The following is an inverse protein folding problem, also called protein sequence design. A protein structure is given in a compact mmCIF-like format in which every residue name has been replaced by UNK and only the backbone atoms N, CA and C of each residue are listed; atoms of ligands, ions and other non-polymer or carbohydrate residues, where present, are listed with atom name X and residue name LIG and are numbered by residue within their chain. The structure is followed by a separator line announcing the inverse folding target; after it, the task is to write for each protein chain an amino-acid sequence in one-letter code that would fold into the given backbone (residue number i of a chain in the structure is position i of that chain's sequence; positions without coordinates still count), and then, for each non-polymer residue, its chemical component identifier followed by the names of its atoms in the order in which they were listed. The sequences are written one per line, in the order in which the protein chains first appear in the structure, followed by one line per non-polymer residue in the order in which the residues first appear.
data_IF_209876959524
#
_entry.id   IF_209876959524
#
_cell.length_a   1.000
_cell.length_b   1.000
_cell.length_c   1.000
_cell.angle_alpha   90.00
_cell.angle_beta   90.00
_cell.angle_gamma   90.00
#
_symmetry.space_group_name_H-M   'P 1'
#
loop_
_entity.id
_entity.type
_entity.pdbx_description
1 polymer ?
#
# COMPACT_ATOMS: atom_id res chain seq x y z
N UNK A 1 -6.90 -12.77 -12.23
CA UNK A 1 -6.55 -11.80 -12.82
C UNK A 1 -5.63 -11.27 -12.09
N UNK A 2 -4.45 -10.75 -12.38
CA UNK A 2 -3.43 -9.67 -11.55
C UNK A 2 -3.65 -7.93 -12.34
N UNK A 3 -4.24 -7.55 -11.21
CA UNK A 3 -5.09 -5.62 -11.59
C UNK A 3 -4.29 -4.87 -10.58
N UNK A 4 -4.48 -3.67 -10.96
CA UNK A 4 -3.68 -2.42 -10.35
C UNK A 4 -4.64 -1.85 -9.48
N UNK A 5 -4.03 -2.15 -8.03
CA UNK A 5 -4.54 -1.50 -6.69
C UNK A 5 -5.38 -0.30 -7.21
N UNK A 6 -6.46 -0.35 -6.56
CA UNK A 6 -7.18 0.82 -6.56
C UNK A 6 -6.89 2.32 -5.47
N UNK A 7 -6.50 1.51 -4.37
CA UNK A 7 -6.37 2.51 -3.16
C UNK A 7 -5.10 3.28 -3.85
N UNK A 8 -4.35 2.98 -4.81
CA UNK A 8 -2.43 3.74 -5.05
C UNK A 8 -2.84 4.34 -6.58
N UNK A 9 -3.30 3.42 -7.31
CA UNK A 9 -3.02 3.68 -8.43
C UNK A 9 -4.34 4.78 -9.16
N UNK A 10 -3.97 6.02 -9.76
CA UNK A 10 -4.39 7.20 -10.00
C UNK A 10 -5.13 8.04 -9.03
N UNK A 11 -5.06 8.19 -7.84
CA UNK A 11 -4.50 8.74 -6.70
C UNK A 11 -4.34 9.93 -6.61
N UNK A 12 -3.25 10.29 -5.92
CA UNK A 12 -1.72 11.57 -6.10
C UNK A 12 -1.20 11.45 -6.91
N UNK A 13 -0.75 10.59 -7.96
CA UNK A 13 0.02 10.73 -9.27
C UNK A 13 -0.60 9.80 -10.42
N UNK A 14 -0.36 10.11 -11.42
CA UNK A 14 -0.95 9.67 -12.55
C UNK A 14 -0.79 8.08 -13.05
N UNK A 15 -1.10 7.13 -12.93
CA UNK A 15 -0.91 5.99 -13.05
C UNK A 15 -0.36 5.05 -11.92
N UNK A 16 -0.14 3.95 -12.23
CA UNK A 16 1.14 3.03 -11.18
C UNK A 16 2.15 3.21 -10.42
N UNK A 17 2.65 4.81 -9.81
CA UNK A 17 4.21 4.44 -9.92
C UNK A 17 4.78 3.91 -8.86
N UNK A 18 4.42 3.05 -7.72
CA UNK A 18 4.48 2.18 -6.22
C UNK A 18 4.47 0.85 -7.33
N UNK A 19 3.97 0.59 -8.30
CA UNK A 19 3.36 -0.99 -8.67
C UNK A 19 2.81 -1.94 -7.53
N UNK A 20 1.89 -0.92 -6.99
CA UNK A 20 1.05 -1.75 -6.76
C UNK A 20 -0.33 -2.55 -6.64
N UNK A 21 -0.12 -3.94 -7.10
CA UNK A 21 -1.65 -4.47 -7.52
C UNK A 21 -2.08 -5.73 -6.46
N UNK A 22 -3.52 -5.80 -6.93
CA UNK A 22 -4.27 -7.26 -6.25
C UNK A 22 -4.21 -8.17 -6.88
N UNK A 23 -5.13 -9.28 -6.36
CA UNK A 23 -5.38 -10.67 -6.73
C UNK A 23 -6.36 -11.22 -6.55
N UNK A 24 -7.11 -11.49 -7.01
CA UNK A 24 -8.54 -12.29 -6.56
C UNK A 24 -8.08 -13.63 -6.87
N UNK A 25 -7.37 -14.46 -7.50
CA UNK A 25 -6.57 -16.00 -7.12
C UNK A 25 -5.45 -15.31 -6.31
N UNK A 26 -5.37 -16.96 -5.56
CA UNK A 26 -4.31 -17.68 -4.39
C UNK A 26 -3.11 -16.88 -5.52
N UNK A 27 -2.11 -16.53 -4.55
CA UNK A 27 -0.24 -16.60 -4.44
C UNK A 27 0.60 -17.68 -4.31
N UNK A 28 1.12 -17.83 -5.16
CA UNK A 28 2.27 -18.77 -4.76
C UNK A 28 3.34 -18.43 -3.94
N UNK A 29 3.86 -18.27 -2.53
CA UNK A 29 4.92 -18.59 -2.20
C UNK A 29 6.41 -18.84 -2.72
N UNK A 30 7.28 -18.23 -2.63
CA UNK A 30 8.54 -18.77 -4.25
C UNK A 30 9.42 -18.57 -3.68
N UNK A 31 9.87 -17.79 -2.39
CA UNK A 31 11.26 -17.13 -1.79
C UNK A 31 10.60 -15.85 -0.59
N UNK A 32 11.87 -15.59 -0.01
CA UNK A 32 11.87 -14.28 1.28
C UNK A 32 13.08 -13.59 0.81
N UNK A 33 12.35 -12.27 0.95
CA UNK A 33 13.16 -11.54 1.16
C UNK A 33 14.18 -10.51 2.13
N UNK A 34 15.30 -11.61 3.05
CA UNK A 34 15.71 -10.72 4.57
C UNK A 34 16.17 -10.02 4.30
N UNK A 35 16.92 -8.95 3.19
CA UNK A 35 17.98 -8.21 3.60
C UNK A 35 16.89 -6.64 3.36
N UNK A 36 15.90 -6.18 3.67
CA UNK A 36 14.92 -5.35 3.08
C UNK A 36 15.55 -4.12 3.80
N UNK A 37 15.87 -2.93 3.91
CA UNK A 37 16.11 -1.99 5.00
C UNK A 37 14.54 -1.07 5.05
N UNK A 38 13.77 -1.14 6.03
CA UNK A 38 13.10 -0.32 6.39
C UNK A 38 13.47 1.11 6.15
N UNK A 39 12.48 2.01 6.43
CA UNK A 39 12.06 3.05 6.46
C UNK A 39 12.77 3.69 8.35
N UNK A 40 12.90 5.01 7.96
CA UNK A 40 13.31 5.41 9.42
C UNK A 40 12.33 5.75 10.27
N UNK A 41 12.49 5.43 11.42
CA UNK A 41 11.29 5.27 12.75
C UNK A 41 10.56 6.91 12.46
N UNK A 42 11.49 7.82 12.60
CA UNK A 42 10.79 9.18 11.96
C UNK A 42 9.62 9.16 10.88
N UNK A 43 10.02 9.20 10.09
CA UNK A 43 9.31 8.69 9.03
C UNK A 43 8.22 7.62 8.85
N UNK A 44 8.38 6.51 9.37
CA UNK A 44 7.41 5.77 9.88
C UNK A 44 6.30 6.07 10.83
N UNK A 45 6.60 6.99 11.48
CA UNK A 45 5.57 7.78 12.90
C UNK A 45 4.73 8.74 12.27
N UNK A 46 5.43 9.42 11.32
CA UNK A 46 4.47 10.42 10.64
C UNK A 46 3.91 10.15 9.33
N UNK A 47 4.23 8.65 8.79
CA UNK A 47 3.19 7.82 8.35
C UNK A 47 1.55 7.40 8.78
N UNK A 48 2.04 6.75 10.09
CA UNK A 48 0.81 5.92 10.86
C UNK A 48 0.05 7.12 11.29
N UNK A 49 0.81 8.17 12.04
CA UNK A 49 -0.37 9.30 12.24
C UNK A 49 -1.12 10.22 11.12
N UNK A 50 -0.29 10.12 10.16
CA UNK A 50 -1.30 10.65 8.93
C UNK A 50 -2.37 9.66 9.07
N UNK A 51 -2.24 7.96 8.66
CA UNK A 51 -3.39 7.07 8.65
C UNK A 51 -4.31 7.17 9.83
N UNK A 52 -3.84 7.70 10.97
CA UNK A 52 -4.75 7.51 11.56
C UNK A 52 -6.06 8.94 12.01
N UNK A 53 -5.02 9.69 10.78
CA UNK A 53 -5.94 11.55 11.30
C UNK A 53 -7.13 11.43 9.82
N UNK A 54 -6.31 10.64 8.93
CA UNK A 54 -7.62 9.85 7.49
C UNK A 54 -8.89 9.24 8.15
N UNK A 55 -8.33 7.91 9.51
CA UNK A 55 -9.58 7.73 9.46
C UNK A 55 -10.79 8.72 10.32
N UNK A 56 -9.85 9.57 11.45
CA UNK A 56 -10.89 10.20 11.68
C UNK A 56 -11.59 10.95 10.73
N UNK A 57 -11.33 11.16 9.85
CA UNK A 57 -11.60 11.93 8.57
C UNK A 57 -12.60 11.08 7.66
N UNK A 58 -12.62 9.43 8.22
CA UNK A 58 -13.44 8.95 7.35
C UNK A 58 -12.77 8.29 6.22
N UNK A 59 -12.01 8.64 6.24
CA UNK A 59 -11.43 8.23 4.75
C UNK A 59 -10.83 6.73 5.21
N UNK A 60 -10.74 5.60 4.39
CA UNK A 60 -10.88 3.90 4.81
C UNK A 60 -10.60 3.50 3.04
N UNK A 61 -9.11 2.54 3.43
CA UNK A 61 -8.83 1.75 2.08
C UNK A 61 -10.44 0.93 1.53
N UNK A 62 -10.35 0.89 0.39
CA UNK A 62 -11.13 0.26 -0.61
C UNK A 62 -10.76 -1.77 -0.45
N UNK A 63 -11.65 -2.37 0.42
CA UNK A 63 -11.06 -4.18 0.71
C UNK A 63 -12.20 -4.68 -0.13
N UNK A 64 -12.48 -4.82 -1.52
CA UNK A 64 -13.00 -5.91 -2.31
C UNK A 64 -12.16 -6.71 -3.13
#
# INVERSE_FOLDING_TARGET
TIEDDPNLTDKKFPGNPTKSYRSREPLRVIGELTEWEGHDPELLNSMKAQIERLRELGVEAIDE
#
